data_IF_408094850014
#
_entry.id   IF_408094850014
#
_cell.length_a   1.000
_cell.length_b   1.000
_cell.length_c   1.000
_cell.angle_alpha   90.00
_cell.angle_beta   90.00
_cell.angle_gamma   90.00
#
_symmetry.space_group_name_H-M   'P 1'
#
loop_
_entity.id
_entity.type
_entity.pdbx_description
1 polymer ?
#
# COMPACT_ATOMS: atom_id res chain seq x y z
N UNK A 1 -30.06 -11.60 -1.24
CA UNK A 1 -30.88 -10.53 -0.92
C UNK A 1 -29.80 -9.39 -1.38
N UNK A 2 -30.43 -8.33 -1.92
CA UNK A 2 -29.35 -7.63 -2.73
C UNK A 2 -29.16 -6.31 -1.72
N UNK A 3 -27.88 -6.19 -1.42
CA UNK A 3 -27.37 -5.09 -0.62
C UNK A 3 -27.15 -4.06 -1.09
N UNK A 4 -27.70 -3.21 -0.34
CA UNK A 4 -27.96 -1.21 -0.75
C UNK A 4 -26.37 -0.62 -0.27
N UNK A 5 -25.78 -0.69 -1.62
CA UNK A 5 -24.77 0.26 -1.82
C UNK A 5 -24.01 0.97 -2.48
N UNK A 6 -23.06 1.79 -1.90
CA UNK A 6 -22.66 3.17 -3.15
C UNK A 6 -20.98 2.52 -3.60
N UNK A 7 -20.65 3.15 -4.68
CA UNK A 7 -19.27 2.93 -5.03
C UNK A 7 -18.58 4.18 -5.41
N UNK A 8 -16.96 4.30 -4.43
CA UNK A 8 -16.61 5.77 -4.27
C UNK A 8 -15.25 5.15 -5.29
N UNK A 9 -14.44 6.02 -6.30
CA UNK A 9 -13.53 5.61 -6.81
C UNK A 9 -12.96 6.57 -7.25
N UNK A 10 -11.47 6.88 -7.18
CA UNK A 10 -10.86 7.81 -8.12
C UNK A 10 -10.59 7.45 -9.23
N UNK A 11 -10.91 6.03 -9.71
CA UNK A 11 -10.91 5.66 -11.02
C UNK A 11 -12.61 5.42 -11.54
N UNK A 12 -13.14 6.79 -11.98
CA UNK A 12 -14.17 6.64 -12.69
C UNK A 12 -15.17 5.65 -13.64
N UNK A 13 -14.05 4.84 -14.06
CA UNK A 13 -14.54 3.79 -15.24
C UNK A 13 -14.34 2.89 -14.09
N UNK A 14 -13.83 2.90 -13.44
CA UNK A 14 -13.73 1.71 -12.38
C UNK A 14 -15.29 1.71 -11.74
N UNK A 15 -15.19 2.71 -10.82
CA UNK A 15 -16.53 2.77 -10.22
C UNK A 15 -17.93 2.48 -11.39
N UNK A 16 -18.16 2.61 -12.21
CA UNK A 16 -19.06 2.49 -13.06
C UNK A 16 -18.98 0.99 -13.58
N UNK A 17 -18.26 0.25 -13.51
CA UNK A 17 -18.33 -1.04 -14.16
C UNK A 17 -18.67 -1.83 -13.05
N UNK A 18 -18.02 -1.54 -11.88
CA UNK A 18 -17.78 -2.17 -10.83
C UNK A 18 -19.43 -2.42 -10.53
N UNK A 19 -19.89 -1.17 -10.16
CA UNK A 19 -21.63 -0.44 -10.27
C UNK A 19 -22.44 -1.24 -11.28
N UNK A 20 -22.41 -1.22 -12.04
CA UNK A 20 -23.12 -1.98 -13.53
C UNK A 20 -22.62 -3.51 -12.90
N UNK A 21 -21.65 -4.10 -12.57
CA UNK A 21 -21.50 -5.85 -12.12
C UNK A 21 -22.71 -6.14 -11.16
N UNK A 22 -22.23 -5.50 -10.07
CA UNK A 22 -22.96 -5.08 -8.64
C UNK A 22 -24.29 -5.53 -9.06
N UNK A 23 -24.95 -4.34 -10.01
CA UNK A 23 -26.45 -4.69 -10.64
C UNK A 23 -26.83 -5.52 -11.40
N UNK A 24 -26.27 -6.00 -12.25
CA UNK A 24 -26.40 -7.51 -12.61
C UNK A 24 -26.47 -8.40 -11.70
N UNK A 25 -25.95 -8.46 -10.79
CA UNK A 25 -26.23 -9.73 -9.32
C UNK A 25 -26.92 -9.28 -8.37
N UNK A 26 -27.56 -8.18 -8.55
CA UNK A 26 -29.01 -7.97 -7.70
C UNK A 26 -28.92 -7.13 -6.69
N UNK A 27 -27.77 -6.27 -6.98
CA UNK A 27 -27.44 -5.81 -5.71
C UNK A 27 -28.14 -3.91 -5.89
N UNK A 28 -28.54 -3.28 -4.98
CA UNK A 28 -29.02 -2.13 -5.06
C UNK A 28 -28.00 -0.90 -5.13
N UNK A 29 -27.09 -0.77 -6.08
CA UNK A 29 -26.70 0.88 -6.32
C UNK A 29 -27.18 1.61 -6.11
N UNK A 30 -26.88 3.14 -4.94
CA UNK A 30 -27.31 4.08 -4.86
C UNK A 30 -26.51 4.82 -5.80
N UNK A 31 -24.89 5.16 -5.86
CA UNK A 31 -24.28 5.79 -6.41
C UNK A 31 -23.21 5.49 -7.03
N UNK A 32 -22.57 5.88 -8.03
CA UNK A 32 -21.26 5.56 -8.61
C UNK A 32 -20.54 7.00 -8.57
N UNK A 33 -19.36 7.39 -7.69
CA UNK A 33 -19.23 8.34 -7.39
C UNK A 33 -17.65 8.58 -7.39
N UNK A 34 -16.59 9.77 -7.70
CA UNK A 34 -15.12 9.83 -7.23
C UNK A 34 -15.35 10.78 -5.85
N UNK A 35 -13.84 10.39 -5.25
CA UNK A 35 -13.92 11.06 -3.65
C UNK A 35 -13.42 12.20 -3.58
N UNK A 36 -14.43 12.51 -4.14
CA UNK A 36 -14.63 14.36 -3.93
C UNK A 36 -15.12 14.95 -2.50
N UNK A 37 -14.53 16.02 -2.31
CA UNK A 37 -14.77 16.66 -0.82
C UNK A 37 -16.74 16.29 -0.70
N UNK A 38 -17.45 16.13 -1.40
CA UNK A 38 -18.85 15.64 -1.58
C UNK A 38 -19.05 14.34 -1.44
N UNK A 39 -18.06 13.42 -1.45
CA UNK A 39 -18.09 12.04 -1.70
C UNK A 39 -18.99 11.27 0.25
N UNK A 40 -18.33 12.09 0.99
CA UNK A 40 -18.98 11.44 2.31
C UNK A 40 -20.10 12.22 2.56
N UNK A 41 -20.35 13.14 2.56
CA UNK A 41 -21.81 13.68 2.38
C UNK A 41 -23.10 12.85 1.66
N UNK A 42 -22.15 12.34 0.67
CA UNK A 42 -23.71 11.55 -0.65
C UNK A 42 -22.91 10.24 0.42
N UNK A 43 -22.77 9.83 0.93
CA UNK A 43 -22.98 8.47 1.65
C UNK A 43 -23.64 8.88 2.71
N UNK A 44 -23.16 9.46 3.73
CA UNK A 44 -24.18 10.18 4.73
C UNK A 44 -25.97 10.72 4.71
N UNK A 45 -25.97 10.99 3.12
CA UNK A 45 -27.23 11.61 2.78
C UNK A 45 -27.81 10.12 2.52
N UNK A 46 -27.20 9.31 1.59
CA UNK A 46 -28.26 8.18 1.36
C UNK A 46 -28.11 7.05 2.22
N UNK A 47 -27.07 7.20 2.99
CA UNK A 47 -27.38 5.69 4.36
C UNK A 47 -26.99 4.38 3.44
N UNK A 48 -26.52 3.88 2.66
CA UNK A 48 -25.97 2.70 2.31
C UNK A 48 -25.26 1.58 3.00
N UNK A 49 -26.06 0.20 3.29
CA UNK A 49 -25.63 -0.61 3.81
C UNK A 49 -23.76 -0.79 4.08
N UNK A 50 -22.92 -0.69 2.71
CA UNK A 50 -21.89 -0.82 2.42
C UNK A 50 -21.45 0.40 1.55
N UNK A 51 -20.39 1.05 1.88
CA UNK A 51 -19.82 1.88 0.98
C UNK A 51 -18.53 1.12 0.45
N UNK A 52 -18.53 0.75 -0.90
CA UNK A 52 -16.98 0.18 -1.78
C UNK A 52 -15.94 1.69 -1.60
N UNK A 53 -15.03 1.81 -1.39
CA UNK A 53 -14.38 3.04 -1.25
C UNK A 53 -12.95 2.92 -1.94
N UNK A 54 -12.49 3.20 -3.04
CA UNK A 54 -11.38 2.93 -4.06
C UNK A 54 -10.63 4.21 -3.85
N UNK A 55 -9.30 3.53 -3.98
CA UNK A 55 -8.35 4.54 -3.74
C UNK A 55 -6.56 3.74 -4.31
N UNK A 56 -5.86 4.53 -5.08
CA UNK A 56 -4.48 4.13 -5.75
C UNK A 56 -3.77 4.26 -4.87
N UNK A 57 -4.03 5.14 -3.49
CA UNK A 57 -2.55 5.86 -2.52
C UNK A 57 -2.74 5.42 -1.60
N UNK A 58 -3.51 4.37 -0.82
CA UNK A 58 -3.84 4.02 0.62
C UNK A 58 -2.81 4.13 1.95
N UNK A 59 -1.28 4.45 1.45
CA UNK A 59 -0.76 4.72 2.50
C UNK A 59 -0.20 6.64 2.23
N UNK A 60 -1.12 7.21 1.23
CA UNK A 60 -0.90 8.77 1.46
C UNK A 60 -1.48 9.07 2.81
N UNK A 61 -1.07 10.79 3.29
CA UNK A 61 -2.13 10.83 4.41
C UNK A 61 -3.33 11.94 4.05
N UNK A 62 -4.09 11.88 4.80
CA UNK A 62 -5.74 12.34 4.22
C UNK A 62 -6.89 11.46 3.39
N UNK A 63 -5.91 10.56 2.61
CA UNK A 63 -6.71 9.36 1.80
C UNK A 63 -7.94 9.19 2.07
N UNK A 64 -7.82 8.53 3.69
CA UNK A 64 -9.08 8.03 4.63
C UNK A 64 -10.07 9.13 5.03
N UNK A 65 -9.60 10.39 4.89
CA UNK A 65 -10.51 11.19 5.71
C UNK A 65 -12.00 11.11 5.62
N UNK A 66 -12.79 11.17 4.03
CA UNK A 66 -13.52 10.51 4.01
C UNK A 66 -14.49 9.00 4.33
N UNK A 67 -13.59 8.41 4.60
CA UNK A 67 -13.57 6.92 5.72
C UNK A 67 -14.10 7.11 6.97
N UNK A 68 -12.96 8.51 7.52
CA UNK A 68 -13.47 8.65 9.38
C UNK A 68 -14.56 9.12 9.55
N UNK A 69 -14.84 10.25 8.38
CA UNK A 69 -15.75 11.25 8.10
C UNK A 69 -17.62 10.29 8.21
N UNK A 70 -17.28 9.48 7.39
CA UNK A 70 -18.65 8.15 7.72
C UNK A 70 -18.87 7.70 8.34
N UNK A 71 -17.59 6.70 8.80
CA UNK A 71 -17.66 6.35 9.81
C UNK A 71 -18.30 7.14 10.76
N UNK A 72 -17.68 8.12 11.42
CA UNK A 72 -18.58 9.09 12.49
C UNK A 72 -19.95 9.21 12.28
N UNK A 73 -20.32 10.33 11.26
CA UNK A 73 -21.63 10.64 10.65
C UNK A 73 -22.46 9.01 10.87
N UNK A 74 -22.27 8.03 10.24
CA UNK A 74 -23.11 6.66 9.49
C UNK A 74 -22.29 5.22 10.08
N UNK A 75 -22.12 5.51 11.56
CA UNK A 75 -21.57 4.23 12.03
C UNK A 75 -22.17 2.86 11.52
N UNK A 76 -23.09 2.45 11.12
CA UNK A 76 -24.03 1.81 10.21
C UNK A 76 -23.29 1.27 9.09
N UNK A 77 -22.97 2.18 8.43
CA UNK A 77 -22.28 2.17 7.15
C UNK A 77 -20.89 1.39 7.21
N UNK A 78 -21.23 -0.03 6.92
CA UNK A 78 -19.69 -0.88 6.73
C UNK A 78 -18.92 -0.03 5.37
N UNK A 79 -17.59 0.66 5.78
CA UNK A 79 -16.78 0.78 4.64
C UNK A 79 -15.96 -0.33 3.66
N UNK A 80 -15.87 -1.16 3.26
CA UNK A 80 -14.88 -1.82 2.20
C UNK A 80 -13.67 -1.00 1.23
N UNK A 81 -12.27 -1.06 1.84
CA UNK A 81 -11.89 -0.54 1.12
C UNK A 81 -11.57 -1.12 -0.14
N UNK A 82 -10.90 -0.55 -1.56
CA UNK A 82 -10.57 -1.45 -2.85
C UNK A 82 -9.19 -0.43 -3.15
N UNK A 83 -8.26 -1.52 -3.14
CA UNK A 83 -7.31 -0.61 -3.24
C UNK A 83 -6.41 -1.75 -4.17
N UNK A 84 -4.65 -0.89 -4.21
CA UNK A 84 -3.98 -1.85 -5.02
C UNK A 84 -3.21 -3.17 -4.06
N UNK A 85 -2.24 -3.27 -4.41
CA UNK A 85 -1.62 -5.03 -3.57
C UNK A 85 -0.98 -4.45 -2.15
N UNK A 86 -1.89 -4.58 -0.95
CA UNK A 86 -1.63 -4.00 0.20
C UNK A 86 -0.35 -4.06 0.87
N UNK A 87 0.03 -2.83 1.09
CA UNK A 87 0.85 -2.48 2.32
C UNK A 87 0.22 -2.67 3.86
N UNK A 88 1.21 -3.14 4.70
CA UNK A 88 1.29 -2.90 5.88
C UNK A 88 0.59 -1.62 6.42
N UNK A 89 1.35 -0.62 6.08
CA UNK A 89 0.82 0.89 6.32
C UNK A 89 -0.65 1.50 5.66
N UNK A 90 -0.62 0.71 4.55
CA UNK A 90 -1.83 1.17 3.57
C UNK A 90 -3.16 0.59 4.36
N UNK A 91 -2.77 -0.74 4.81
CA UNK A 91 -4.08 -1.36 5.68
C UNK A 91 -4.14 -1.15 7.17
N UNK A 92 -3.30 -0.63 7.95
CA UNK A 92 -3.22 0.10 8.99
C UNK A 92 -3.75 1.40 8.91
N UNK A 93 -3.49 2.21 8.11
CA UNK A 93 -4.39 3.74 7.71
C UNK A 93 -5.77 3.21 7.27
N UNK A 94 -6.27 2.08 6.60
CA UNK A 94 -7.61 1.97 6.32
C UNK A 94 -8.47 1.43 7.76
N UNK A 95 -8.02 0.89 8.19
CA UNK A 95 -8.24 0.38 9.88
C UNK A 95 -8.40 1.18 10.76
N UNK A 96 -7.46 2.23 10.93
CA UNK A 96 -7.28 3.06 12.01
C UNK A 96 -8.63 4.15 11.44
N UNK A 97 -8.63 4.42 9.93
CA UNK A 97 -9.84 5.37 9.29
C UNK A 97 -11.54 4.52 9.59
N UNK A 98 -11.34 3.29 10.13
CA UNK A 98 -12.78 2.42 10.47
C UNK A 98 -13.28 1.75 9.08
N UNK A 99 -12.40 1.60 8.89
CA UNK A 99 -12.88 0.36 7.29
C UNK A 99 -13.05 -0.96 7.89
N UNK A 100 -13.79 -1.86 7.39
CA UNK A 100 -14.25 -3.05 7.60
C UNK A 100 -13.79 -3.99 7.07
N UNK A 101 -12.97 -3.59 5.75
CA UNK A 101 -12.24 -4.52 5.03
C UNK A 101 -11.62 -3.69 3.96
N UNK A 102 -10.17 -4.86 3.17
CA UNK A 102 -9.78 -4.35 2.52
C UNK A 102 -9.40 -5.20 1.30
N UNK A 103 -10.43 -5.54 0.22
CA UNK A 103 -10.03 -5.88 -1.13
C UNK A 103 -9.24 -5.02 -2.18
N UNK A 104 -8.32 -6.01 -3.02
CA UNK A 104 -7.93 -5.62 -3.87
C UNK A 104 -8.43 -5.04 -5.51
N UNK A 105 -7.68 -4.32 -5.97
CA UNK A 105 -8.53 -3.59 -7.19
C UNK A 105 -8.39 -4.68 -8.13
N UNK A 106 -7.45 -5.62 -8.56
CA UNK A 106 -7.13 -7.00 -9.13
C UNK A 106 -8.21 -8.66 -9.06
N UNK A 107 -9.17 -7.99 -7.68
CA UNK A 107 -9.95 -9.15 -6.93
C UNK A 107 -11.16 -9.35 -8.26
N UNK A 108 -11.89 -10.69 -8.45
CA UNK A 108 -12.99 -10.73 -8.78
C UNK A 108 -13.88 -10.39 -8.16
N UNK A 109 -14.85 -10.11 -8.93
CA UNK A 109 -15.96 -9.72 -8.20
C UNK A 109 -16.64 -10.10 -7.63
N UNK A 110 -16.82 -12.07 -7.49
CA UNK A 110 -17.27 -12.92 -6.06
C UNK A 110 -16.03 -12.25 -5.07
N UNK A 111 -14.83 -11.87 -5.09
CA UNK A 111 -14.10 -11.67 -4.31
C UNK A 111 -14.82 -10.23 -3.51
N UNK A 112 -14.91 -9.54 -3.81
CA UNK A 112 -15.56 -8.46 -3.54
C UNK A 112 -17.13 -8.87 -2.81
N UNK A 113 -17.89 -9.32 -3.80
CA UNK A 113 -19.11 -9.88 -2.63
C UNK A 113 -18.82 -10.82 -1.59
N UNK A 114 -17.92 -11.88 -1.51
CA UNK A 114 -17.75 -12.11 -0.18
C UNK A 114 -16.86 -11.51 0.57
N UNK A 115 -16.06 -9.79 0.60
CA UNK A 115 -16.54 -9.09 1.47
C UNK A 115 -17.07 -8.81 2.07
N UNK A 116 -18.76 -8.20 1.20
CA UNK A 116 -19.60 -7.49 1.49
C UNK A 116 -20.24 -8.70 2.68
N UNK A 117 -20.50 -9.85 2.15
CA UNK A 117 -21.03 -10.66 2.85
C UNK A 117 -20.36 -10.63 4.27
N UNK A 118 -18.98 -10.75 4.20
CA UNK A 118 -18.21 -11.15 6.01
C UNK A 118 -18.39 -9.53 6.71
N UNK A 119 -18.75 -8.57 5.76
CA UNK A 119 -18.99 -7.21 6.64
C UNK A 119 -20.50 -6.97 7.51
N UNK A 120 -21.12 -7.77 6.71
CA UNK A 120 -22.41 -7.58 6.86
C UNK A 120 -22.74 -8.23 8.12
N UNK A 121 -21.87 -9.82 7.85
CA UNK A 121 -21.43 -10.67 9.37
C UNK A 121 -20.94 -9.86 11.14
N UNK A 122 -21.13 -8.78 10.51
CA UNK A 122 -19.45 -8.12 11.52
C UNK A 122 -18.53 -8.79 11.47
N UNK A 123 -18.05 -9.43 10.60
CA UNK A 123 -16.54 -10.05 10.79
C UNK A 123 -15.47 -8.83 9.25
N UNK A 124 -14.14 -8.74 9.85
CA UNK A 124 -13.49 -8.03 8.72
C UNK A 124 -13.63 -8.73 7.70
N UNK A 125 -13.35 -7.95 6.99
CA UNK A 125 -12.78 -8.42 5.17
C UNK A 125 -11.47 -8.71 4.48
N UNK A 126 -11.05 -9.09 5.90
CA UNK A 126 -9.11 -8.95 5.10
C UNK A 126 -8.56 -10.75 5.00
N UNK A 127 -7.67 -10.56 3.96
CA UNK A 127 -6.58 -11.89 4.00
C UNK A 127 -6.04 -11.72 5.30
N UNK A 128 -5.73 -12.99 6.47
CA UNK A 128 -5.25 -13.13 7.44
C UNK A 128 -3.64 -12.60 7.61
N UNK A 129 -2.86 -13.19 6.62
CA UNK A 129 -1.65 -13.02 6.28
C UNK A 129 -1.27 -11.54 6.42
N UNK A 130 -1.94 -10.30 6.13
CA UNK A 130 -1.86 -9.52 6.03
C UNK A 130 -2.23 -8.51 7.32
N UNK A 131 -3.39 -9.26 8.28
CA UNK A 131 -3.21 -8.73 9.53
C UNK A 131 -1.88 -8.23 10.65
N UNK A 132 -1.04 -9.28 10.59
CA UNK A 132 0.36 -9.07 11.67
C UNK A 132 1.27 -7.47 10.88
N UNK A 133 1.11 -7.86 9.64
CA UNK A 133 1.67 -6.44 9.13
C UNK A 133 1.11 -5.31 9.80
N UNK A 134 -0.33 -5.27 9.22
CA UNK A 134 -1.07 -4.35 9.79
C UNK A 134 -0.91 -4.16 11.33
N UNK A 135 -1.26 -4.93 12.23
CA UNK A 135 -1.39 -4.87 13.40
C UNK A 135 0.27 -4.11 14.44
N UNK A 136 1.04 -4.56 13.54
CA UNK A 136 2.46 -3.90 14.09
C UNK A 136 2.97 -2.29 13.69
N UNK A 137 1.88 -2.16 12.40
CA UNK A 137 1.86 -0.62 12.20
C UNK A 137 1.55 0.09 12.93
N UNK A 138 -0.02 -0.30 13.48
CA UNK A 138 -0.76 0.08 14.21
C UNK A 138 -0.24 0.25 15.96
N UNK A 139 -0.16 -0.89 15.84
CA UNK A 139 0.68 -0.72 17.29
C UNK A 139 1.83 0.06 17.69
N UNK A 140 2.48 0.41 16.67
CA UNK A 140 3.55 1.58 16.43
C UNK A 140 3.33 3.13 15.62
N UNK A 141 2.49 3.83 15.84
CA UNK A 141 1.73 4.48 14.50
C UNK A 141 3.04 6.16 14.79
N UNK A 142 3.81 5.38 15.63
CA UNK A 142 5.29 7.15 15.36
C UNK A 142 6.32 6.15 13.91
N UNK A 143 5.92 5.51 13.81
CA UNK A 143 6.49 4.86 12.58
C UNK A 143 6.08 5.59 11.13
N UNK A 144 7.37 7.03 11.30
CA UNK A 144 7.14 7.24 10.48
C UNK A 144 8.34 7.14 8.91
N UNK A 145 7.82 7.50 7.59
CA UNK A 145 8.56 7.03 6.58
C UNK A 145 9.91 6.89 6.54
N UNK A 146 10.70 7.84 7.48
CA UNK A 146 11.79 7.57 7.91
C UNK A 146 11.98 6.38 8.76
N UNK A 147 10.75 5.78 9.39
CA UNK A 147 11.26 4.66 9.97
C UNK A 147 11.35 3.06 8.99
N UNK A 148 10.80 3.39 8.43
CA UNK A 148 10.68 2.06 7.22
C UNK A 148 12.15 2.02 6.95
N UNK A 149 12.77 3.63 6.39
CA UNK A 149 14.15 3.17 5.31
C UNK A 149 15.16 2.55 6.41
N UNK A 150 15.12 3.50 7.92
CA UNK A 150 15.51 3.07 9.14
C UNK A 150 15.68 1.30 9.35
N UNK A 151 14.92 0.89 9.28
CA UNK A 151 14.31 -0.60 9.44
C UNK A 151 15.06 -1.31 8.52
N UNK A 152 15.18 -0.89 7.03
CA UNK A 152 15.40 -1.43 5.92
C UNK A 152 16.70 -1.43 5.90
N UNK A 153 17.44 -0.41 6.47
CA UNK A 153 19.44 -0.27 6.78
C UNK A 153 19.45 -1.12 7.96
N UNK A 154 18.83 -1.59 8.56
CA UNK A 154 19.31 -2.22 9.93
C UNK A 154 18.97 -4.01 9.15
N UNK A 155 18.72 -4.25 8.58
CA UNK A 155 18.48 -5.87 8.13
C UNK A 155 19.61 -5.89 6.80
N UNK A 156 20.14 -4.81 6.10
CA UNK A 156 21.48 -4.99 5.33
C UNK A 156 22.77 -4.48 6.17
N UNK A 157 23.75 -5.10 5.58
CA UNK A 157 25.16 -4.87 5.97
C UNK A 157 25.81 -3.84 5.06
N UNK A 158 26.94 -2.98 5.30
CA UNK A 158 27.01 -1.97 4.85
C UNK A 158 27.03 -2.17 3.04
N UNK A 159 27.90 -3.23 3.00
CA UNK A 159 28.00 -3.82 1.49
C UNK A 159 26.83 -4.13 0.72
N UNK A 160 25.84 -4.60 1.40
CA UNK A 160 24.59 -4.67 0.83
C UNK A 160 23.76 -3.35 0.65
N UNK A 161 24.00 -2.32 1.40
CA UNK A 161 23.68 -1.08 1.14
C UNK A 161 23.99 -0.02 -0.03
N UNK A 162 26.00 -0.69 -0.36
CA UNK A 162 26.77 0.12 -1.00
C UNK A 162 25.90 -0.36 -2.63
N UNK A 163 25.33 -1.40 -2.36
CA UNK A 163 24.68 -2.13 -3.81
C UNK A 163 23.37 -1.81 -4.08
N UNK A 164 22.52 -1.91 -2.94
CA UNK A 164 21.36 -1.16 -2.90
C UNK A 164 21.24 0.52 -3.75
N UNK A 165 21.98 1.05 -3.67
CA UNK A 165 22.69 2.70 -3.84
C UNK A 165 23.11 2.40 -5.56
N UNK A 166 23.48 1.68 -5.46
CA UNK A 166 24.32 1.26 -6.99
C UNK A 166 22.79 0.76 -8.02
N UNK A 167 22.19 0.08 -7.44
CA UNK A 167 21.21 -0.50 -7.89
C UNK A 167 20.05 0.64 -8.21
N UNK A 168 19.73 1.19 -7.65
CA UNK A 168 18.91 2.51 -7.47
C UNK A 168 19.64 3.58 -8.56
N UNK A 169 20.61 3.50 -8.66
CA UNK A 169 21.20 4.66 -9.54
C UNK A 169 21.06 3.70 -11.10
N UNK A 170 20.71 2.73 -11.64
CA UNK A 170 20.26 2.04 -12.76
C UNK A 170 21.42 1.31 -13.16
N UNK A 171 22.87 1.15 -12.31
CA UNK A 171 23.89 0.45 -12.91
C UNK A 171 24.12 -1.10 -12.59
N UNK A 172 24.28 -1.62 -13.68
CA UNK A 172 24.18 -3.33 -14.11
C UNK A 172 24.73 -4.05 -13.39
N UNK A 173 25.03 -5.28 -13.32
CA UNK A 173 25.89 -6.22 -12.17
C UNK A 173 27.53 -5.64 -12.61
N UNK A 174 27.70 -5.40 -13.90
CA UNK A 174 29.50 -5.19 -14.65
C UNK A 174 29.87 -3.95 -13.86
N UNK A 175 29.38 -3.14 -13.90
CA UNK A 175 29.43 -1.83 -13.34
C UNK A 175 28.95 -1.61 -12.04
N UNK A 176 28.53 -2.58 -11.25
CA UNK A 176 28.41 -2.70 -9.96
C UNK A 176 29.84 -3.37 -9.39
N UNK A 177 30.17 -4.48 -9.98
CA UNK A 177 31.65 -5.28 -9.57
C UNK A 177 32.65 -4.20 -10.01
N UNK A 178 32.86 -3.91 -10.96
CA UNK A 178 34.06 -2.91 -11.32
C UNK A 178 33.62 -1.78 -10.21
N UNK A 179 32.91 -1.13 -9.68
CA UNK A 179 32.41 -0.12 -8.98
C UNK A 179 32.82 -0.36 -7.34
N UNK A 180 32.95 -1.52 -7.05
CA UNK A 180 32.92 -1.86 -5.46
C UNK A 180 34.11 -3.00 -5.82
N UNK A 181 35.08 -3.19 -6.82
CA UNK A 181 36.15 -4.05 -6.95
C UNK A 181 36.20 -5.82 -6.97
N UNK A 182 34.93 -5.94 -7.19
CA UNK A 182 34.68 -7.71 -6.74
C UNK A 182 34.62 -8.32 -8.15
N UNK A 183 34.27 -9.15 -8.09
CA UNK A 183 33.74 -10.30 -9.71
C UNK A 183 32.34 -10.07 -9.61
N UNK A 184 32.13 -10.45 -11.18
CA UNK A 184 30.69 -10.08 -11.51
C UNK A 184 29.89 -11.64 -10.73
N UNK A 185 29.97 -12.09 -10.64
CA UNK A 185 29.39 -13.73 -9.70
C UNK A 185 29.44 -13.04 -8.43
N UNK A 186 30.32 -12.24 -7.46
CA UNK A 186 30.21 -11.98 -6.39
C UNK A 186 29.31 -10.49 -6.49
N UNK A 187 29.01 -9.63 -7.28
CA UNK A 187 28.18 -8.39 -7.19
C UNK A 187 26.71 -9.45 -7.33
N UNK A 188 26.49 -10.37 -8.74
CA UNK A 188 25.45 -11.00 -8.78
C UNK A 188 24.63 -11.22 -7.71
N UNK A 189 25.54 -11.97 -6.28
CA UNK A 189 25.46 -12.86 -5.29
C UNK A 189 24.51 -11.76 -4.16
N UNK A 190 25.27 -10.80 -3.97
CA UNK A 190 24.70 -8.95 -3.35
C UNK A 190 23.89 -8.47 -4.25
N UNK A 191 23.55 -8.52 -4.92
CA UNK A 191 21.77 -8.05 -5.25
C UNK A 191 21.03 -8.95 -5.71
N UNK A 192 21.41 -10.21 -5.11
CA UNK A 192 20.14 -11.60 -4.79
C UNK A 192 20.22 -11.40 -2.95
N UNK A 193 20.67 -11.02 -2.37
CA UNK A 193 20.78 -11.15 -1.24
C UNK A 193 20.13 -10.12 -0.95
N UNK A 194 20.61 -8.74 -1.34
CA UNK A 194 19.57 -7.63 -1.03
C UNK A 194 18.19 -7.74 -1.23
N UNK A 195 18.19 -8.10 -2.60
CA UNK A 195 16.58 -8.65 -3.24
C UNK A 195 15.86 -9.60 -2.11
N UNK A 196 16.18 -10.44 -1.62
CA UNK A 196 16.07 -11.09 -0.82
C UNK A 196 15.26 -10.88 0.43
N UNK A 197 16.63 -9.86 1.12
CA UNK A 197 16.40 -9.29 2.47
C UNK A 197 15.05 -7.92 2.74
N UNK A 198 14.98 -7.63 1.48
CA UNK A 198 13.91 -6.86 1.42
C UNK A 198 12.74 -7.14 0.90
N UNK A 199 12.41 -8.50 0.30
CA UNK A 199 11.34 -8.63 -0.11
C UNK A 199 11.09 -8.76 -1.31
N UNK A 200 11.55 -8.27 -2.12
CA UNK A 200 11.14 -7.96 -3.49
C UNK A 200 11.79 -8.96 -4.46
N UNK A 201 10.91 -8.72 -5.71
CA UNK A 201 11.30 -10.04 -6.97
C UNK A 201 12.14 -9.33 -7.91
N UNK A 202 12.61 -7.92 -8.00
CA UNK A 202 13.13 -7.31 -8.63
C UNK A 202 14.24 -6.08 -8.37
N UNK A 203 15.52 -6.05 -9.31
CA UNK A 203 15.63 -4.71 -8.76
C UNK A 203 15.25 -3.05 -9.39
N UNK A 204 14.13 -3.32 -10.01
CA UNK A 204 13.08 -2.44 -10.40
C UNK A 204 12.57 -1.78 -9.25
N UNK A 205 11.98 -3.11 -8.41
CA UNK A 205 11.16 -2.62 -6.88
C UNK A 205 12.06 -2.43 -5.91
N UNK A 206 13.46 -2.72 -5.85
CA UNK A 206 14.45 -2.69 -5.00
C UNK A 206 14.70 -1.16 -5.05
N UNK A 207 14.83 -0.44 -5.93
CA UNK A 207 15.21 0.97 -6.60
C UNK A 207 14.01 2.05 -5.92
N UNK A 208 12.52 1.22 -6.17
CA UNK A 208 11.65 2.12 -6.19
C UNK A 208 11.11 2.06 -4.85
N UNK A 209 11.45 0.88 -3.98
CA UNK A 209 11.13 0.79 -2.62
C UNK A 209 12.59 1.42 -2.02
N UNK A 210 13.75 2.02 -2.57
CA UNK A 210 14.73 1.92 -1.64
C UNK A 210 14.39 3.99 -1.90
N UNK A 211 14.05 4.84 -2.91
CA UNK A 211 13.45 5.74 -3.67
C UNK A 211 12.38 6.51 -2.53
N UNK A 212 11.45 5.41 -2.59
CA UNK A 212 9.88 5.67 -1.83
C UNK A 212 10.60 5.96 -0.07
N UNK A 213 11.10 5.37 0.42
CA UNK A 213 11.54 4.98 1.73
C UNK A 213 12.81 6.12 2.09
N UNK A 214 13.08 7.02 1.44
CA UNK A 214 14.26 8.28 1.24
C UNK A 214 15.55 6.83 1.83
N UNK A 215 16.12 6.23 1.94
CA UNK A 215 16.80 4.89 2.13
C UNK A 215 18.28 5.68 1.42
N UNK A 216 18.12 5.95 0.15
CA UNK A 216 18.99 6.69 -0.78
C UNK A 216 19.84 7.43 -0.21
N UNK A 217 18.84 8.62 0.27
CA UNK A 217 19.57 10.09 1.08
C UNK A 217 20.17 9.80 2.33
N UNK A 218 19.73 8.75 3.54
CA UNK A 218 20.35 8.08 4.35
C UNK A 218 21.77 7.38 4.13
N UNK A 219 21.61 6.24 2.96
CA UNK A 219 22.71 5.85 2.68
C UNK A 219 24.10 6.65 1.77
N UNK A 220 23.70 7.84 1.72
CA UNK A 220 24.71 8.89 1.44
C UNK A 220 25.00 9.85 2.75
N UNK A 221 24.46 9.92 3.62
CA UNK A 221 24.83 10.25 5.04
C UNK A 221 25.89 8.92 5.67
N UNK A 222 25.68 8.25 5.83
CA UNK A 222 26.06 6.87 6.54
C UNK A 222 27.46 6.56 5.44
N UNK A 223 27.72 6.51 4.50
CA UNK A 223 28.67 7.00 4.04
C UNK A 223 30.38 7.47 3.83
N UNK A 224 30.68 7.21 5.04
CA UNK A 224 32.30 8.26 5.29
C UNK A 224 32.98 8.33 3.81
N UNK A 225 32.83 9.84 3.63
CA UNK A 225 33.38 9.93 2.50
C UNK A 225 35.17 9.95 2.85
N UNK A 226 35.58 8.71 2.12
CA UNK A 226 37.15 8.46 2.01
C UNK A 226 37.51 9.81 1.86
N UNK A 227 38.88 9.98 3.25
CA UNK A 227 39.80 11.03 2.71
C UNK A 227 40.29 11.37 1.48
N UNK A 228 40.48 12.86 1.22
CA UNK A 228 40.73 13.31 -0.06
C UNK A 228 42.42 13.34 0.04
N UNK A 229 42.74 12.61 -0.95
CA UNK A 229 43.99 12.52 -1.03
C UNK A 229 44.35 13.72 -1.66
N UNK A 230 44.70 14.90 -0.94
CA UNK A 230 45.44 16.34 -1.42
C UNK A 230 46.99 15.77 -1.09
N UNK A 231 47.38 15.96 -2.77
CA UNK A 231 49.20 15.60 -2.41
C UNK A 231 49.46 15.49 -3.98
#
# INVERSE_FOLDING_TARGET
MGVRLMVIDDHRLLAEALASALKLRGHRVLAAAAPTAGAAELVVSRAPEICLFGTAAPAEPGTFDPVVRIRRERPQTAVVVLGPVPSPRGIAAAFAAGAAGYVRHDERIEGVERAMAKVRAGEAAIAPQLLQGAFAELLNPAAQPDDEGRRLLQVLTPREVEVLVRVAEGEDTRLIAAGMRIAPSTARTHVQRVLMKLGVGSRLEAAALAARTGLLDRAALETPQGPDTVG
#
